data_IF_129468637913
#
_entry.id   IF_129468637913
#
_cell.length_a   1.000
_cell.length_b   1.000
_cell.length_c   1.000
_cell.angle_alpha   90.00
_cell.angle_beta   90.00
_cell.angle_gamma   90.00
#
_symmetry.space_group_name_H-M   'P 1'
#
loop_
_entity.id
_entity.type
_entity.pdbx_description
1 polymer ?
#
# COMPACT_ATOMS: atom_id res chain seq x y z
N UNK A 1 -37.55 -0.51 -31.67
CA UNK A 1 -38.48 0.60 -30.40
C UNK A 1 -37.51 1.67 -30.31
N UNK A 2 -38.07 2.83 -30.75
CA UNK A 2 -37.87 4.12 -31.42
C UNK A 2 -36.73 4.72 -30.15
N UNK A 3 -36.13 5.95 -30.00
CA UNK A 3 -34.91 6.76 -29.82
C UNK A 3 -35.75 7.23 -29.34
N UNK A 4 -36.17 7.99 -27.92
CA UNK A 4 -36.65 9.00 -27.86
C UNK A 4 -35.81 10.15 -27.56
N UNK A 5 -35.60 11.79 -28.21
CA UNK A 5 -34.78 12.70 -28.44
C UNK A 5 -34.61 12.79 -26.94
N UNK A 6 -33.55 13.24 -26.67
CA UNK A 6 -33.16 14.05 -25.46
C UNK A 6 -33.47 15.81 -25.27
N UNK A 7 -34.15 16.03 -24.34
CA UNK A 7 -34.84 17.68 -24.45
C UNK A 7 -34.04 17.51 -22.81
N UNK A 8 -32.90 18.06 -22.95
CA UNK A 8 -32.01 18.94 -21.62
C UNK A 8 -31.35 20.10 -22.35
N UNK A 9 -31.51 21.15 -21.94
CA UNK A 9 -30.73 22.11 -22.18
C UNK A 9 -29.28 21.81 -21.72
N UNK A 10 -27.84 22.17 -22.58
CA UNK A 10 -27.00 22.24 -22.08
C UNK A 10 -25.99 23.24 -21.41
N UNK A 11 -26.89 23.86 -20.65
CA UNK A 11 -26.87 25.03 -19.61
C UNK A 11 -26.65 24.96 -18.20
N UNK A 12 -27.03 23.75 -17.62
CA UNK A 12 -27.30 23.21 -15.88
C UNK A 12 -26.74 22.08 -16.03
N UNK A 13 -25.18 22.13 -15.51
CA UNK A 13 -23.98 21.37 -15.60
C UNK A 13 -22.97 22.04 -15.22
N UNK A 14 -22.71 23.44 -14.53
CA UNK A 14 -21.44 23.75 -13.99
C UNK A 14 -21.62 23.80 -12.62
N UNK A 15 -20.73 23.08 -11.94
CA UNK A 15 -20.51 22.76 -10.35
C UNK A 15 -20.88 24.51 -9.94
N UNK A 16 -21.47 25.14 -9.06
CA UNK A 16 -21.57 25.91 -8.45
C UNK A 16 -20.22 26.07 -7.27
N UNK A 17 -19.16 24.67 -7.76
CA UNK A 17 -18.43 24.48 -6.29
C UNK A 17 -16.93 25.20 -6.63
N UNK A 18 -16.88 25.95 -7.31
CA UNK A 18 -15.17 26.97 -7.57
C UNK A 18 -15.92 28.05 -6.24
N UNK A 19 -16.60 28.71 -6.38
CA UNK A 19 -16.71 29.78 -5.39
C UNK A 19 -16.66 29.65 -4.18
N UNK A 20 -17.50 28.44 -3.68
CA UNK A 20 -17.96 27.90 -2.37
C UNK A 20 -16.52 27.57 -1.71
N UNK A 21 -15.89 26.64 -2.38
CA UNK A 21 -14.38 26.23 -2.22
C UNK A 21 -13.45 27.36 -1.81
N UNK A 22 -12.94 28.38 -2.96
CA UNK A 22 -12.61 29.12 -2.11
C UNK A 22 -12.80 30.06 -1.02
N UNK A 23 -14.27 30.62 -0.69
CA UNK A 23 -14.99 31.20 0.06
C UNK A 23 -14.66 30.16 1.70
N UNK A 24 -14.55 28.74 1.66
CA UNK A 24 -14.32 27.90 2.44
C UNK A 24 -12.42 27.87 2.87
N UNK A 25 -11.78 28.03 2.14
CA UNK A 25 -10.16 27.97 1.98
C UNK A 25 -9.87 29.49 2.54
N UNK A 26 -10.22 30.79 2.19
CA UNK A 26 -10.11 32.15 2.65
C UNK A 26 -10.91 32.39 4.44
N UNK A 27 -11.92 31.32 4.48
CA UNK A 27 -12.43 31.62 5.56
C UNK A 27 -11.62 30.68 7.00
N UNK A 28 -11.20 29.59 6.32
CA UNK A 28 -10.12 28.63 6.85
C UNK A 28 -9.20 29.31 7.22
N UNK A 29 -8.18 29.75 6.40
CA UNK A 29 -7.16 30.87 6.24
C UNK A 29 -7.42 31.82 7.78
N UNK A 30 -7.99 32.66 7.38
CA UNK A 30 -8.38 33.35 9.00
C UNK A 30 -8.87 33.02 10.47
N UNK A 31 -9.45 32.21 10.32
CA UNK A 31 -9.66 31.25 11.83
C UNK A 31 -8.43 31.04 12.26
N UNK A 32 -7.00 30.66 11.69
CA UNK A 32 -5.91 29.82 12.51
C UNK A 32 -4.97 31.11 12.86
N UNK A 33 -4.56 32.00 12.45
CA UNK A 33 -3.71 33.00 13.19
C UNK A 33 -3.01 32.72 14.15
N UNK A 34 -3.60 32.14 15.48
CA UNK A 34 -3.05 32.44 16.84
C UNK A 34 -2.93 30.62 16.63
N UNK A 35 -3.44 29.79 16.20
CA UNK A 35 -3.01 28.21 16.19
C UNK A 35 -1.91 28.15 14.96
N UNK A 36 -1.69 28.68 13.92
CA UNK A 36 -0.95 28.99 13.20
C UNK A 36 0.54 29.22 14.05
N UNK A 37 0.53 30.46 14.37
CA UNK A 37 1.71 30.66 14.89
C UNK A 37 2.18 29.72 16.26
N UNK A 38 1.88 28.54 16.56
CA UNK A 38 2.43 27.21 17.35
C UNK A 38 2.52 26.39 16.32
N UNK A 39 1.53 26.06 15.25
CA UNK A 39 1.83 24.77 14.78
C UNK A 39 2.99 25.00 13.73
N UNK A 40 3.19 25.75 13.25
CA UNK A 40 4.24 25.95 12.11
C UNK A 40 5.97 25.89 12.70
N UNK A 41 6.18 26.58 13.86
CA UNK A 41 7.12 26.64 14.99
C UNK A 41 7.51 25.05 15.31
N UNK A 42 6.57 24.64 15.68
CA UNK A 42 6.38 23.25 16.25
C UNK A 42 6.76 22.33 15.08
N UNK A 43 5.98 22.36 13.95
CA UNK A 43 6.58 21.42 13.20
C UNK A 43 8.05 21.72 11.94
N UNK A 44 8.21 23.30 12.13
CA UNK A 44 9.77 23.13 11.65
C UNK A 44 10.93 23.26 13.23
N UNK A 45 10.01 22.68 13.88
CA UNK A 45 11.57 22.35 14.82
C UNK A 45 11.75 20.75 14.94
N UNK A 46 10.62 20.15 13.89
CA UNK A 46 10.77 18.61 14.11
C UNK A 46 11.84 18.33 12.67
N UNK A 47 11.57 19.26 11.76
CA UNK A 47 12.55 19.39 10.41
C UNK A 47 13.61 19.50 10.82
N UNK A 48 14.14 20.45 11.75
CA UNK A 48 15.21 20.70 12.02
C UNK A 48 15.91 19.69 13.06
N UNK A 49 15.36 18.24 13.22
CA UNK A 49 16.22 17.18 13.87
C UNK A 49 16.92 16.12 12.56
N UNK A 50 15.97 16.61 11.19
CA UNK A 50 16.98 16.11 10.10
C UNK A 50 18.38 15.61 10.55
N UNK A 51 19.09 14.91 10.07
CA UNK A 51 20.43 14.97 10.03
C UNK A 51 20.94 14.01 8.62
N UNK A 52 20.26 12.94 8.19
CA UNK A 52 20.97 12.29 7.20
C UNK A 52 20.07 12.92 5.94
N UNK A 53 20.32 13.21 5.11
CA UNK A 53 19.63 13.76 3.54
C UNK A 53 19.34 15.46 3.75
N UNK A 54 18.35 16.02 3.16
CA UNK A 54 18.34 17.45 2.66
C UNK A 54 16.58 17.05 2.48
N UNK A 55 16.35 18.70 3.33
CA UNK A 55 14.83 19.28 2.91
C UNK A 55 15.23 20.57 2.66
N UNK A 56 14.60 20.91 1.46
CA UNK A 56 14.26 22.02 0.83
C UNK A 56 13.13 22.81 1.22
N UNK A 57 12.74 23.39 2.15
CA UNK A 57 11.18 23.80 2.19
C UNK A 57 11.08 25.32 1.50
N UNK A 58 10.05 25.30 0.87
CA UNK A 58 9.74 26.50 0.35
C UNK A 58 8.55 27.15 0.36
N UNK A 59 8.20 27.78 1.70
CA UNK A 59 7.09 28.31 1.91
C UNK A 59 6.47 29.70 1.13
N UNK A 60 5.77 29.50 0.06
CA UNK A 60 5.24 30.01 -0.59
C UNK A 60 4.74 31.45 -0.27
N UNK A 61 3.07 30.88 0.48
CA UNK A 61 2.90 32.15 1.36
C UNK A 61 4.02 33.09 2.02
N UNK A 62 4.72 32.34 2.51
CA UNK A 62 5.36 33.07 3.64
C UNK A 62 6.46 33.62 2.58
N UNK A 63 6.75 33.71 1.72
CA UNK A 63 7.89 33.95 0.81
C UNK A 63 9.55 33.68 1.35
N UNK A 64 9.33 32.21 2.20
CA UNK A 64 10.05 31.65 2.85
C UNK A 64 11.06 30.74 2.07
N UNK A 65 12.33 30.46 2.33
CA UNK A 65 12.91 29.52 2.06
C UNK A 65 14.01 28.66 2.83
N UNK A 66 13.71 27.52 3.33
CA UNK A 66 14.77 26.74 4.60
C UNK A 66 15.17 25.39 3.91
N UNK A 67 16.48 25.23 4.45
CA UNK A 67 17.50 24.04 4.28
C UNK A 67 17.57 23.37 5.64
N UNK A 68 17.02 22.01 5.60
CA UNK A 68 16.92 21.29 6.77
C UNK A 68 17.89 19.87 6.50
N UNK A 69 18.77 19.63 6.93
CA UNK A 69 19.66 18.45 7.36
C UNK A 69 21.31 18.69 6.37
N UNK A 70 21.75 18.12 5.61
CA UNK A 70 22.99 18.07 5.13
C UNK A 70 22.98 19.37 4.33
N UNK A 71 23.94 20.53 4.63
CA UNK A 71 23.83 21.53 3.63
C UNK A 71 23.85 21.09 1.82
N UNK A 72 23.23 21.83 0.87
CA UNK A 72 23.82 21.31 -0.87
C UNK A 72 24.69 22.15 -1.12
N UNK A 73 25.54 22.01 -1.66
CA UNK A 73 26.50 22.40 -2.72
C UNK A 73 26.00 22.87 -3.37
N UNK A 74 26.26 24.55 -4.28
CA UNK A 74 25.48 25.27 -5.00
C UNK A 74 25.03 24.80 -6.29
N UNK A 75 26.07 23.98 -7.08
CA UNK A 75 25.72 23.29 -8.14
C UNK A 75 24.34 22.08 -8.45
N UNK A 76 24.47 21.35 -7.17
CA UNK A 76 23.32 21.12 -6.96
C UNK A 76 21.92 21.53 -6.50
N UNK A 77 21.54 22.39 -5.71
CA UNK A 77 19.98 23.34 -5.64
C UNK A 77 19.66 23.76 -7.22
N UNK A 78 20.63 23.73 -8.64
CA UNK A 78 20.01 24.11 -9.71
C UNK A 78 18.99 22.57 -10.07
N UNK A 79 19.92 20.92 -9.80
CA UNK A 79 19.48 20.17 -10.34
C UNK A 79 17.96 19.72 -9.14
N UNK A 80 18.12 19.99 -8.39
CA UNK A 80 16.68 19.63 -7.85
C UNK A 80 15.68 20.19 -8.16
N UNK A 81 15.82 21.85 -8.31
CA UNK A 81 14.91 22.90 -8.86
C UNK A 81 14.15 22.51 -10.14
N UNK A 82 15.58 21.77 -10.96
CA UNK A 82 14.63 21.29 -12.60
C UNK A 82 14.21 19.93 -12.34
N UNK A 83 14.13 19.13 -11.03
CA UNK A 83 13.09 17.85 -11.58
C UNK A 83 13.79 17.06 -11.84
N UNK A 84 15.56 16.54 -12.48
CA UNK A 84 15.91 15.51 -12.74
C UNK A 84 16.18 14.12 -11.64
N UNK A 85 15.35 12.88 -11.92
CA UNK A 85 15.18 12.11 -11.15
C UNK A 85 16.08 11.36 -11.16
N UNK A 86 16.26 11.51 -9.22
CA UNK A 86 17.88 10.91 -8.74
C UNK A 86 17.86 9.55 -8.40
N UNK A 87 18.71 8.82 -8.89
CA UNK A 87 18.48 7.12 -8.58
C UNK A 87 18.05 6.90 -7.80
N UNK A 88 16.63 5.97 -7.63
CA UNK A 88 15.32 5.52 -6.85
C UNK A 88 16.07 4.65 -6.32
N UNK A 89 17.57 4.10 -5.76
CA UNK A 89 18.61 3.28 -5.01
C UNK A 89 17.76 3.90 -3.39
N UNK A 90 17.87 2.36 -2.74
CA UNK A 90 17.50 2.59 -1.01
C UNK A 90 19.11 3.05 -0.19
N UNK A 91 19.84 3.16 -0.65
CA UNK A 91 21.13 3.41 -0.45
C UNK A 91 21.10 5.20 -0.72
N UNK A 92 20.43 5.54 -1.19
CA UNK A 92 20.77 6.94 -1.83
C UNK A 92 20.11 7.73 -0.82
N UNK A 93 21.32 9.20 -0.22
CA UNK A 93 21.43 9.83 0.62
C UNK A 93 19.76 10.51 -0.06
N UNK A 94 18.54 11.17 0.71
CA UNK A 94 17.53 11.63 0.38
C UNK A 94 17.34 13.04 0.00
N UNK A 95 16.71 13.39 -1.11
CA UNK A 95 17.04 15.47 -1.18
C UNK A 95 16.10 15.53 -1.53
N UNK A 96 15.17 16.22 -1.31
CA UNK A 96 13.55 16.40 -1.14
C UNK A 96 13.48 17.97 -1.25
N UNK A 97 12.57 18.25 -1.84
CA UNK A 97 11.69 19.95 -2.60
C UNK A 97 10.59 19.44 -1.70
N UNK A 98 9.97 20.25 -0.93
CA UNK A 98 8.53 20.33 -0.45
C UNK A 98 8.26 21.77 -0.71
N UNK A 99 7.32 22.28 -1.35
CA UNK A 99 6.88 23.12 -1.74
C UNK A 99 5.17 23.50 -0.99
N UNK A 100 5.30 24.58 0.23
CA UNK A 100 3.63 24.74 0.47
C UNK A 100 2.76 25.88 -0.24
N UNK A 101 1.94 25.77 -0.66
CA UNK A 101 0.83 26.15 -1.40
C UNK A 101 0.12 27.05 -0.12
N UNK A 102 0.03 26.69 0.72
CA UNK A 102 -1.23 27.15 1.63
C UNK A 102 -0.90 27.00 3.14
N UNK A 103 -1.12 28.26 3.71
CA UNK A 103 -1.11 27.64 5.20
C UNK A 103 -1.71 27.08 6.34
N UNK A 104 -2.89 26.44 5.45
CA UNK A 104 -3.55 25.08 5.68
C UNK A 104 -2.90 23.69 6.31
N UNK A 105 -1.69 23.83 5.39
CA UNK A 105 -0.98 22.87 5.58
C UNK A 105 -0.02 22.43 6.88
N UNK A 106 -0.05 23.73 7.55
CA UNK A 106 0.77 23.48 8.79
C UNK A 106 -0.08 23.33 9.71
N UNK A 107 -1.15 23.52 9.97
CA UNK A 107 -2.36 23.17 10.66
C UNK A 107 -2.72 21.55 10.71
N UNK A 108 -3.15 21.01 9.20
CA UNK A 108 -3.45 19.90 9.15
C UNK A 108 -2.27 19.14 9.62
N UNK A 109 -1.24 19.50 9.73
CA UNK A 109 -0.04 18.43 9.67
C UNK A 109 0.25 18.44 11.27
N UNK A 110 0.08 19.44 11.91
CA UNK A 110 0.05 19.57 13.25
C UNK A 110 -0.89 18.90 13.74
N UNK A 111 -2.30 18.66 13.39
CA UNK A 111 -3.67 17.79 13.94
C UNK A 111 -3.90 16.48 13.34
N UNK A 112 -3.20 15.98 12.40
CA UNK A 112 -3.64 14.77 12.12
C UNK A 112 -2.07 14.38 11.28
N UNK A 113 -1.06 14.42 11.54
CA UNK A 113 0.19 14.43 11.32
C UNK A 113 0.19 13.50 9.76
N UNK A 114 0.28 12.58 9.47
CA UNK A 114 0.75 11.79 8.04
C UNK A 114 -0.88 12.15 7.66
N UNK A 115 -1.45 11.87 8.03
CA UNK A 115 -2.92 12.26 7.37
C UNK A 115 -2.87 13.55 7.28
N UNK A 116 -2.90 14.22 8.10
CA UNK A 116 -2.65 15.66 7.13
C UNK A 116 -1.90 16.00 6.18
N UNK A 117 -0.48 15.35 6.09
CA UNK A 117 0.17 15.56 4.83
C UNK A 117 -0.94 14.85 4.21
N UNK A 118 -1.07 13.62 3.48
CA UNK A 118 -1.70 13.08 2.97
C UNK A 118 -2.82 14.18 2.16
N UNK A 119 -3.83 14.52 3.09
CA UNK A 119 -5.20 15.40 2.86
C UNK A 119 -4.80 16.76 2.06
N UNK A 120 -3.51 17.46 2.54
CA UNK A 120 -3.15 18.83 1.99
C UNK A 120 -2.29 18.28 0.44
N UNK A 121 -1.94 17.07 0.16
CA UNK A 121 -0.76 16.70 -1.00
C UNK A 121 -2.03 16.64 -1.95
N UNK A 122 -3.09 16.04 -1.50
CA UNK A 122 -4.58 15.97 -2.50
C UNK A 122 -5.30 16.93 -2.76
N UNK A 123 -5.31 17.53 -1.94
CA UNK A 123 -5.78 19.27 -1.90
C UNK A 123 -4.90 20.18 -2.86
N UNK A 124 -3.67 19.79 -2.97
CA UNK A 124 -2.83 20.95 -3.62
C UNK A 124 -2.67 21.67 -2.93
N UNK A 125 -2.08 21.75 -1.00
CA UNK A 125 -1.68 22.75 -0.18
C UNK A 125 -0.25 22.62 -0.03
N UNK A 126 0.33 21.29 -0.69
CA UNK A 126 1.39 21.33 -0.79
C UNK A 126 1.86 20.73 -2.20
N UNK A 127 3.07 20.87 -2.76
CA UNK A 127 3.82 19.75 -3.58
C UNK A 127 4.72 19.30 -3.39
N UNK A 128 5.01 18.23 -3.91
CA UNK A 128 6.33 17.16 -3.90
C UNK A 128 6.66 16.52 -4.75
N UNK A 129 7.49 16.81 -5.52
CA UNK A 129 7.89 15.67 -7.15
C UNK A 129 8.27 14.63 -6.24
N UNK A 130 9.31 14.60 -5.58
CA UNK A 130 9.47 12.55 -5.13
C UNK A 130 9.02 12.27 -3.44
N UNK A 131 7.81 12.01 -3.80
CA UNK A 131 7.23 11.26 -2.49
C UNK A 131 7.86 10.74 -1.69
N UNK A 132 8.54 9.41 -2.56
CA UNK A 132 9.50 8.34 -2.32
C UNK A 132 10.37 9.06 -1.40
N UNK A 133 11.37 9.88 -2.21
CA UNK A 133 12.68 10.59 -1.62
C UNK A 133 12.18 11.34 0.22
N UNK A 134 11.01 11.51 -0.38
CA UNK A 134 10.35 12.43 0.71
C UNK A 134 10.02 11.52 1.99
N UNK A 135 9.35 10.77 1.71
CA UNK A 135 9.34 9.54 3.31
C UNK A 135 10.47 8.70 3.66
N UNK A 136 11.60 8.59 2.45
CA UNK A 136 12.49 8.01 2.77
C UNK A 136 13.60 8.55 3.87
N UNK A 137 13.42 10.21 3.69
CA UNK A 137 14.23 11.14 4.65
C UNK A 137 13.60 11.00 6.13
N UNK A 138 12.04 10.45 6.10
CA UNK A 138 11.66 10.79 7.37
C UNK A 138 12.17 9.04 7.99
N UNK A 139 12.13 7.99 7.29
CA UNK A 139 12.71 6.49 7.57
C UNK A 139 14.25 6.64 8.04
N UNK A 140 15.24 7.41 7.01
CA UNK A 140 16.04 7.22 7.42
C UNK A 140 16.74 8.20 8.61
N UNK A 141 16.00 8.96 9.41
CA UNK A 141 16.15 10.11 10.65
C UNK A 141 14.91 9.26 11.55
N UNK A 142 14.48 8.33 11.73
CA UNK A 142 13.20 8.19 13.07
C UNK A 142 13.96 8.01 13.76
N UNK A 143 15.13 8.02 14.45
CA UNK A 143 15.47 7.53 15.67
C UNK A 143 15.69 9.04 16.15
N UNK A 144 16.26 10.30 15.60
CA UNK A 144 16.36 11.65 15.74
C UNK A 144 15.07 12.32 16.06
N UNK A 145 14.14 11.37 15.29
CA UNK A 145 12.59 12.88 15.26
C UNK A 145 11.64 11.64 16.16
N UNK A 146 12.02 10.72 17.04
CA UNK A 146 11.34 10.46 18.59
C UNK A 146 10.54 9.25 17.43
N UNK A 147 10.93 8.30 17.43
CA UNK A 147 9.94 6.98 17.19
C UNK A 147 8.58 7.03 16.68
N UNK A 148 8.40 8.06 16.31
CA UNK A 148 6.76 8.51 16.02
C UNK A 148 6.09 9.06 17.14
N UNK A 149 6.31 8.36 18.41
CA UNK A 149 5.25 8.48 19.34
C UNK A 149 5.06 9.77 19.93
N UNK A 150 5.65 10.86 19.74
CA UNK A 150 5.95 12.18 20.13
C UNK A 150 5.28 12.95 19.07
N UNK A 151 4.69 12.82 17.94
CA UNK A 151 3.85 13.70 17.62
C UNK A 151 2.12 13.94 17.53
N UNK A 152 2.31 14.22 19.05
CA UNK A 152 0.38 14.38 19.40
C UNK A 152 -0.20 12.92 19.44
N UNK A 153 0.48 12.07 20.04
CA UNK A 153 -0.13 10.63 20.30
C UNK A 153 -1.42 10.39 21.73
N UNK A 154 -1.70 11.69 22.01
CA UNK A 154 -3.17 11.99 22.52
C UNK A 154 -4.37 12.58 22.15
N UNK A 155 -3.97 12.80 21.02
CA UNK A 155 -5.33 13.50 20.14
C UNK A 155 -5.29 12.80 18.69
N UNK A 156 -4.51 12.17 18.14
CA UNK A 156 -4.95 11.22 17.19
C UNK A 156 -5.35 9.94 17.49
N UNK A 157 -5.13 9.44 18.58
CA UNK A 157 -5.07 7.91 19.37
C UNK A 157 -6.82 8.05 19.37
N UNK A 158 -7.36 8.80 19.93
CA UNK A 158 -9.00 9.63 20.44
C UNK A 158 -9.52 9.72 19.38
N UNK A 159 -9.36 9.57 18.20
CA UNK A 159 -10.05 10.20 16.85
C UNK A 159 -10.33 9.07 15.75
N UNK A 160 -8.69 8.00 15.77
CA UNK A 160 -8.74 7.17 15.25
C UNK A 160 -9.75 5.73 16.27
N UNK A 161 -9.52 5.72 17.16
CA UNK A 161 -10.33 5.12 17.94
C UNK A 161 -11.79 4.80 17.63
N UNK A 162 -12.53 6.22 17.30
CA UNK A 162 -13.39 5.92 16.46
C UNK A 162 -13.54 5.66 14.58
N UNK A 163 -13.03 5.18 14.25
CA UNK A 163 -12.58 4.62 13.25
C UNK A 163 -12.68 2.96 12.73
N UNK A 164 -12.42 2.32 14.21
CA UNK A 164 -12.06 1.10 14.26
C UNK A 164 -13.02 0.15 13.94
N UNK A 165 -12.94 -0.71 12.65
CA UNK A 165 -13.71 -1.54 12.12
C UNK A 165 -12.68 -3.26 12.47
N UNK A 166 -13.40 -4.03 13.76
CA UNK A 166 -12.36 -4.95 14.17
C UNK A 166 -12.01 -6.23 12.82
N UNK A 167 -11.31 -7.14 12.63
CA UNK A 167 -11.47 -8.24 11.51
C UNK A 167 -12.58 -9.26 11.58
N UNK A 168 -13.44 -9.01 12.03
CA UNK A 168 -14.51 -9.60 12.30
C UNK A 168 -14.80 -10.33 11.01
N UNK A 169 -15.42 -11.53 10.37
CA UNK A 169 -15.77 -12.35 9.48
C UNK A 169 -16.76 -11.18 8.63
N UNK A 170 -17.54 -10.28 9.12
CA UNK A 170 -18.22 -9.83 8.52
C UNK A 170 -17.64 -8.56 8.20
N UNK A 171 -16.84 -8.16 9.02
CA UNK A 171 -15.81 -7.08 8.07
C UNK A 171 -14.90 -7.29 7.07
N UNK A 172 -14.48 -7.82 7.53
CA UNK A 172 -13.10 -9.05 6.83
C UNK A 172 -13.89 -8.93 5.19
N UNK A 173 -15.33 -9.33 4.90
CA UNK A 173 -15.83 -8.81 3.77
C UNK A 173 -16.29 -7.37 3.21
N UNK A 174 -16.14 -6.92 4.32
CA UNK A 174 -16.69 -5.35 4.14
C UNK A 174 -15.46 -4.73 3.75
N UNK A 175 -13.81 -4.62 4.36
CA UNK A 175 -12.89 -4.65 4.04
C UNK A 175 -12.52 -4.73 2.38
N UNK A 176 -12.69 -5.81 2.24
CA UNK A 176 -12.26 -6.48 0.58
C UNK A 176 -12.91 -5.95 -0.09
N UNK A 177 -14.14 -5.84 0.18
CA UNK A 177 -15.54 -5.08 -0.64
C UNK A 177 -14.98 -3.44 -1.12
N UNK A 178 -14.24 -3.01 0.15
CA UNK A 178 -14.45 -1.18 -0.37
C UNK A 178 -13.08 -1.28 -1.29
N UNK A 179 -11.61 -2.19 -1.18
CA UNK A 179 -10.45 -1.70 -1.16
C UNK A 179 -10.77 -3.15 -3.23
N UNK A 180 -10.72 -3.75 -2.91
CA UNK A 180 -10.92 -4.67 -3.91
C UNK A 180 -11.96 -5.17 -4.90
N UNK A 181 -12.95 -4.14 -4.94
CA UNK A 181 -14.53 -3.86 -5.79
C UNK A 181 -13.85 -2.65 -6.18
N UNK A 182 -13.40 -2.29 -6.66
CA UNK A 182 -12.27 -0.90 -7.31
C UNK A 182 -12.20 -1.89 -8.59
N UNK A 183 -12.21 -0.95 -10.20
CA UNK A 183 -12.14 -2.15 -11.14
C UNK A 183 -11.00 -2.30 -11.43
N UNK A 184 -11.00 -3.53 -11.89
CA UNK A 184 -9.86 -4.55 -12.42
C UNK A 184 -8.90 -3.58 -13.50
N UNK A 185 -9.42 -2.60 -13.96
CA UNK A 185 -9.23 -1.77 -14.72
C UNK A 185 -7.93 -0.92 -14.13
N UNK A 186 -8.28 -0.25 -13.19
CA UNK A 186 -7.04 0.25 -12.06
C UNK A 186 -6.00 -0.41 -11.94
N UNK A 187 -6.61 -1.43 -11.18
CA UNK A 187 -5.41 -2.18 -11.19
C UNK A 187 -4.22 -2.96 -12.30
N UNK A 188 -4.77 -3.15 -13.26
CA UNK A 188 -4.31 -3.00 -14.53
C UNK A 188 -3.35 -1.69 -15.47
N UNK A 189 -3.67 -0.84 -14.74
CA UNK A 189 -3.02 0.17 -15.01
C UNK A 189 -2.03 0.51 -14.31
N UNK A 190 -1.53 -0.28 -13.24
CA UNK A 190 -0.17 -0.19 -13.25
C UNK A 190 0.31 -1.35 -12.50
N UNK A 191 -0.14 -2.44 -12.39
CA UNK A 191 0.21 -4.10 -12.48
C UNK A 191 0.86 -4.47 -13.44
N UNK A 192 1.93 -5.17 -14.00
CA UNK A 192 2.33 -6.12 -14.85
C UNK A 192 1.01 -7.12 -14.96
N UNK A 193 1.61 -7.89 -16.59
CA UNK A 193 0.20 -8.34 -16.78
C UNK A 193 -0.57 -9.87 -16.55
N UNK A 194 0.31 -10.23 -15.56
CA UNK A 194 -0.18 -11.26 -14.38
C UNK A 194 -0.76 -11.07 -13.66
N UNK A 195 -1.32 -9.74 -13.52
CA UNK A 195 -2.38 -8.89 -12.46
C UNK A 195 -1.91 -9.26 -10.92
N UNK A 196 -0.42 -9.54 -10.23
CA UNK A 196 0.27 -9.57 -9.18
C UNK A 196 0.03 -8.37 -8.60
N UNK A 197 -0.44 -8.35 -7.26
CA UNK A 197 -0.17 -6.88 -6.35
C UNK A 197 0.48 -7.40 -5.54
N UNK A 198 1.80 -7.94 -4.99
CA UNK A 198 2.40 -8.27 -3.90
C UNK A 198 3.75 -8.18 -4.13
N UNK A 199 4.96 -8.22 -3.58
CA UNK A 199 6.23 -7.63 -3.51
C UNK A 199 6.91 -8.58 -4.60
N UNK A 200 7.85 -8.32 -5.60
CA UNK A 200 8.17 -8.80 -6.24
C UNK A 200 9.48 -9.42 -5.91
N UNK A 201 10.05 -10.35 -6.66
CA UNK A 201 11.55 -10.86 -6.03
C UNK A 201 12.35 -10.69 -7.73
N UNK A 202 13.55 -9.46 -7.33
CA UNK A 202 14.33 -8.71 -8.53
C UNK A 202 15.67 -9.70 -8.47
N UNK A 203 16.15 -9.48 -9.94
CA UNK A 203 17.70 -10.03 -9.83
C UNK A 203 18.59 -9.48 -8.86
N UNK A 204 19.35 -10.37 -7.97
CA UNK A 204 20.24 -9.32 -6.86
C UNK A 204 21.52 -8.99 -7.41
N UNK A 205 21.43 -8.99 -8.84
CA UNK A 205 23.29 -8.83 -9.45
C UNK A 205 22.91 -9.20 -10.87
N UNK A 206 21.93 -7.44 -11.55
CA UNK A 206 21.62 -7.85 -12.87
C UNK A 206 22.86 -7.39 -13.58
N UNK A 207 23.23 -8.26 -15.08
CA UNK A 207 24.53 -7.86 -15.79
C UNK A 207 24.36 -7.02 -16.53
N UNK A 208 24.93 -5.58 -16.21
CA UNK A 208 24.50 -4.33 -16.69
C UNK A 208 24.44 -4.40 -18.48
N UNK A 209 24.91 -5.43 -18.67
CA UNK A 209 24.58 -5.17 -20.33
C UNK A 209 23.50 -6.12 -20.95
N UNK A 210 22.59 -6.47 -19.71
CA UNK A 210 20.71 -7.04 -20.06
C UNK A 210 20.15 -5.72 -20.14
N UNK A 211 18.64 -5.88 -20.81
CA UNK A 211 17.98 -4.86 -20.55
C UNK A 211 17.57 -5.05 -19.10
N UNK A 212 17.16 -3.78 -18.15
CA UNK A 212 16.05 -3.79 -17.45
C UNK A 212 15.08 -5.00 -16.94
N UNK A 213 15.33 -5.24 -15.62
CA UNK A 213 14.34 -6.80 -15.61
C UNK A 213 12.93 -5.62 -15.50
N UNK A 214 11.98 -6.39 -16.26
CA UNK A 214 10.76 -6.26 -16.46
C UNK A 214 9.75 -6.45 -14.67
N UNK A 215 8.81 -6.22 -14.22
CA UNK A 215 7.88 -5.91 -13.21
C UNK A 215 7.18 -7.48 -13.17
N UNK A 216 7.30 -8.09 -14.26
CA UNK A 216 6.47 -9.39 -15.32
C UNK A 216 7.30 -10.60 -14.80
N UNK A 217 8.53 -10.27 -15.04
CA UNK A 217 9.64 -11.00 -14.55
C UNK A 217 9.95 -11.32 -13.84
N UNK A 218 9.97 -10.39 -12.67
CA UNK A 218 10.79 -10.54 -11.19
C UNK A 218 8.83 -10.93 -10.61
N UNK A 219 7.72 -10.69 -10.98
CA UNK A 219 6.61 -11.20 -10.02
C UNK A 219 6.83 -12.68 -10.83
N UNK A 220 7.40 -13.25 -11.79
CA UNK A 220 7.12 -14.90 -12.26
C UNK A 220 8.19 -15.08 -11.43
N UNK A 221 9.92 -14.61 -11.28
CA UNK A 221 10.91 -14.98 -10.48
C UNK A 221 10.17 -15.07 -8.63
N UNK A 222 9.49 -14.29 -8.32
CA UNK A 222 8.47 -14.51 -7.32
C UNK A 222 7.98 -15.76 -7.26
N UNK A 223 6.76 -16.11 -8.20
CA UNK A 223 5.80 -17.03 -8.44
C UNK A 223 6.62 -18.41 -7.93
N UNK A 224 7.43 -18.40 -8.92
CA UNK A 224 8.18 -19.80 -9.30
C UNK A 224 9.67 -20.29 -7.60
N UNK A 225 9.46 -18.79 -7.16
CA UNK A 225 10.38 -19.11 -5.70
C UNK A 225 9.25 -19.83 -4.67
N UNK A 226 8.12 -19.64 -4.53
CA UNK A 226 6.69 -19.92 -3.70
C UNK A 226 6.90 -21.33 -4.52
N UNK A 227 6.74 -21.79 -5.61
CA UNK A 227 6.27 -22.94 -6.10
C UNK A 227 7.48 -23.62 -5.96
N UNK A 228 8.57 -23.85 -6.04
CA UNK A 228 9.91 -24.61 -5.42
C UNK A 228 10.01 -24.94 -4.45
N UNK A 229 9.87 -23.40 -3.23
CA UNK A 229 10.23 -23.64 -1.89
C UNK A 229 9.02 -24.33 -1.26
N UNK A 230 7.72 -24.38 -1.54
CA UNK A 230 6.52 -25.41 -1.39
C UNK A 230 6.93 -26.82 -1.55
N UNK A 231 8.07 -27.16 -2.82
CA UNK A 231 8.53 -28.58 -3.32
C UNK A 231 6.73 -29.02 -4.15
N UNK A 232 6.57 -28.12 -4.47
CA UNK A 232 5.10 -28.85 -5.08
C UNK A 232 5.35 -29.63 -6.30
N UNK A 233 4.34 -30.76 -6.65
CA UNK A 233 4.76 -32.22 -7.34
C UNK A 233 3.24 -32.31 -7.77
N UNK A 234 3.36 -32.61 -9.20
CA UNK A 234 2.11 -33.16 -10.01
C UNK A 234 1.12 -33.85 -9.41
N UNK A 235 1.38 -34.40 -8.41
CA UNK A 235 0.15 -35.34 -7.49
C UNK A 235 -0.48 -34.62 -6.39
N UNK A 236 0.39 -33.23 -6.63
CA UNK A 236 -0.01 -32.19 -5.15
C UNK A 236 -1.50 -31.54 -4.90
N UNK A 237 -2.28 -31.95 -4.41
CA UNK A 237 -3.59 -31.12 -3.90
C UNK A 237 -3.10 -29.07 -2.99
N UNK A 238 -2.46 -28.59 -3.68
CA UNK A 238 -2.56 -27.10 -2.96
C UNK A 238 -3.32 -26.30 -3.05
N UNK A 239 -3.69 -26.00 -1.78
CA UNK A 239 -4.44 -24.63 -0.98
C UNK A 239 -3.88 -23.01 -1.26
N UNK A 240 -4.38 -22.58 -1.62
CA UNK A 240 -3.55 -20.84 -2.22
C UNK A 240 -4.62 -19.97 -1.23
N UNK A 241 -4.28 -19.24 0.10
CA UNK A 241 -5.26 -18.22 0.58
C UNK A 241 -4.79 -16.63 0.27
N UNK A 242 -6.02 -16.89 -0.85
CA UNK A 242 -5.93 -15.01 -1.07
C UNK A 242 -5.25 -15.49 -2.85
N UNK A 243 -6.49 -15.53 -3.53
CA UNK A 243 -6.73 -16.01 -4.72
C UNK A 243 -5.72 -14.88 -5.94
N UNK A 244 -5.42 -13.57 -5.47
CA UNK A 244 -5.61 -12.39 -5.71
C UNK A 244 -6.42 -12.28 -7.40
N UNK A 245 -5.68 -12.42 -8.68
CA UNK A 245 -6.38 -12.40 -10.22
C UNK A 245 -6.00 -13.40 -10.60
N UNK A 246 -5.66 -14.94 -9.60
CA UNK A 246 -4.97 -16.00 -10.25
C UNK A 246 -3.84 -16.48 -10.42
N UNK A 247 -2.63 -15.55 -10.61
CA UNK A 247 -1.83 -16.10 -11.18
C UNK A 247 -0.87 -16.77 -10.39
N UNK A 248 -0.52 -17.01 -9.30
CA UNK A 248 0.07 -17.69 -8.46
C UNK A 248 -0.71 -19.38 -9.08
N UNK A 249 -1.89 -19.79 -9.00
CA UNK A 249 -2.73 -20.93 -9.45
C UNK A 249 -2.31 -21.09 -10.75
N UNK A 250 -2.23 -20.12 -11.88
CA UNK A 250 -2.38 -20.59 -13.01
C UNK A 250 -0.65 -20.97 -13.19
N UNK A 251 0.56 -19.93 -12.63
CA UNK A 251 1.47 -20.85 -12.61
C UNK A 251 2.15 -22.12 -12.15
N UNK A 252 1.50 -22.21 -11.24
CA UNK A 252 1.84 -23.30 -9.99
C UNK A 252 1.62 -24.75 -11.14
N UNK A 253 0.57 -24.34 -11.55
CA UNK A 253 -0.40 -25.69 -12.57
C UNK A 253 -0.06 -25.79 -13.94
N UNK A 254 1.01 -24.75 -14.64
CA UNK A 254 1.51 -24.37 -15.61
C UNK A 254 3.13 -25.44 -15.57
N UNK A 255 3.51 -25.06 -14.05
CA UNK A 255 4.72 -25.76 -13.95
C UNK A 255 4.99 -26.91 -13.61
N UNK A 256 3.83 -27.26 -12.99
CA UNK A 256 3.98 -28.77 -12.08
C UNK A 256 3.11 -29.50 -12.85
N UNK A 257 1.80 -28.86 -13.38
CA UNK A 257 0.71 -30.12 -13.12
C UNK A 257 -0.58 -30.32 -11.70
N UNK A 258 0.23 -29.73 -10.72
CA UNK A 258 -0.86 -29.79 -9.80
C UNK A 258 -2.32 -29.60 -10.19
N UNK A 259 -3.15 -29.67 -8.49
CA UNK A 259 -4.30 -29.15 -8.20
C UNK A 259 -4.18 -28.17 -7.17
N UNK A 260 -4.84 -26.89 -7.87
CA UNK A 260 -5.41 -25.62 -6.94
C UNK A 260 -6.52 -25.61 -6.28
N UNK A 261 -6.73 -25.35 -5.01
CA UNK A 261 -8.19 -25.04 -4.57
C UNK A 261 -7.80 -23.31 -3.80
N UNK A 262 -8.22 -22.24 -4.29
CA UNK A 262 -7.96 -20.84 -4.16
C UNK A 262 -8.91 -20.45 -3.91
N UNK A 263 -8.38 -19.46 -2.37
CA UNK A 263 -9.20 -19.01 -1.71
C UNK A 263 -9.53 -17.57 -1.69
N UNK A 264 -10.88 -16.63 -2.34
CA UNK A 264 -10.76 -15.03 -1.93
C UNK A 264 -12.11 -15.07 -1.59
N UNK A 265 -12.17 -13.62 -1.17
CA UNK A 265 -13.58 -13.04 -0.30
C UNK A 265 -13.97 -11.74 -1.42
N UNK A 266 -13.33 -11.69 -2.56
CA UNK A 266 -13.77 -10.44 -3.49
C UNK A 266 -14.34 -10.96 -4.40
N UNK A 267 -15.84 -11.17 -5.22
CA UNK A 267 -16.12 -11.36 -6.06
C UNK A 267 -15.57 -11.03 -7.37
N UNK A 268 -15.29 -9.57 -7.59
CA UNK A 268 -14.50 -9.68 -8.69
C UNK A 268 -13.25 -10.06 -9.35
N UNK A 269 -12.33 -9.88 -8.12
CA UNK A 269 -11.35 -10.91 -8.20
C UNK A 269 -11.24 -12.35 -8.72
N UNK A 270 -12.35 -13.35 -8.22
CA UNK A 270 -12.78 -14.93 -8.21
C UNK A 270 -13.27 -14.50 -9.87
N UNK A 271 -14.12 -14.05 -10.41
CA UNK A 271 -14.48 -13.57 -11.57
C UNK A 271 -13.24 -13.40 -12.97
N UNK A 272 -12.54 -12.23 -12.70
CA UNK A 272 -11.48 -12.04 -13.31
C UNK A 272 -10.27 -13.21 -13.31
N UNK A 273 -10.20 -13.63 -11.86
CA UNK A 273 -9.32 -15.13 -11.63
C UNK A 273 -10.11 -16.27 -12.59
N UNK A 274 -10.82 -16.87 -12.52
CA UNK A 274 -11.93 -17.56 -13.45
C UNK A 274 -11.37 -17.70 -15.15
N UNK A 275 -11.65 -15.96 -15.38
CA UNK A 275 -11.51 -16.01 -16.81
C UNK A 275 -9.78 -16.50 -17.44
N UNK A 276 -9.29 -16.00 -16.59
CA UNK A 276 -7.52 -15.97 -16.97
C UNK A 276 -7.34 -17.20 -16.80
N UNK A 277 -7.83 -18.37 -15.75
CA UNK A 277 -7.76 -19.88 -15.64
C UNK A 277 -8.09 -20.35 -17.05
N UNK A 278 -9.24 -20.12 -17.26
CA UNK A 278 -10.12 -20.58 -18.59
C UNK A 278 -8.66 -20.58 -19.74
N UNK A 279 -8.78 -19.16 -20.04
CA UNK A 279 -7.85 -18.75 -21.28
C UNK A 279 -6.66 -19.41 -21.05
N UNK A 280 -5.74 -19.84 -19.85
CA UNK A 280 -4.75 -20.52 -20.05
C UNK A 280 -4.90 -21.92 -20.45
N UNK A 281 -6.68 -22.52 -19.87
CA UNK A 281 -6.66 -23.98 -19.95
C UNK A 281 -6.68 -24.87 -18.98
N UNK A 282 -6.54 -24.20 -17.64
CA UNK A 282 -6.54 -24.91 -16.43
C UNK A 282 -7.79 -25.14 -15.66
N UNK A 283 -8.69 -24.95 -15.85
CA UNK A 283 -10.01 -25.02 -15.50
C UNK A 283 -10.35 -26.61 -15.09
N UNK A 284 -9.66 -27.73 -14.91
CA UNK A 284 -9.68 -28.90 -14.53
C UNK A 284 -8.84 -28.96 -13.24
N UNK A 285 -8.09 -27.92 -13.07
CA UNK A 285 -7.34 -27.85 -12.15
C UNK A 285 -6.81 -27.44 -11.15
N UNK A 286 -7.72 -26.06 -11.25
CA UNK A 286 -7.78 -24.86 -10.86
C UNK A 286 -8.83 -24.79 -10.20
N UNK A 287 -9.45 -24.76 -8.72
CA UNK A 287 -10.92 -24.33 -8.03
C UNK A 287 -10.56 -22.77 -7.52
N UNK A 288 -11.17 -22.23 -8.00
CA UNK A 288 -11.66 -20.87 -7.31
C UNK A 288 -12.87 -20.61 -6.47
N UNK A 289 -12.72 -19.98 -5.32
CA UNK A 289 -13.64 -20.13 -4.17
C UNK A 289 -13.82 -18.71 -3.53
N UNK A 290 -15.21 -18.31 -3.55
CA UNK A 290 -15.14 -17.24 -2.88
C UNK A 290 -15.97 -18.02 -1.22
N UNK A 291 -14.97 -17.68 -0.77
CA UNK A 291 -14.67 -18.66 0.57
C UNK A 291 -13.77 -17.71 1.52
N UNK A 292 -13.81 -17.53 2.89
CA UNK A 292 -13.39 -17.45 3.89
C UNK A 292 -12.38 -18.58 4.01
N UNK A 293 -11.09 -18.71 4.33
CA UNK A 293 -10.25 -19.74 4.93
C UNK A 293 -10.59 -20.84 6.37
N UNK A 294 -11.11 -19.68 7.26
CA UNK A 294 -11.91 -19.95 9.01
C UNK A 294 -13.50 -20.95 8.74
N UNK A 295 -13.82 -20.76 7.50
CA UNK A 295 -14.93 -21.00 7.13
C UNK A 295 -14.74 -22.36 6.23
N UNK A 296 -13.31 -22.82 5.86
CA UNK A 296 -13.27 -23.68 4.96
C UNK A 296 -13.53 -25.10 5.56
N UNK A 297 -13.78 -26.17 5.40
CA UNK A 297 -13.99 -27.41 6.16
C UNK A 297 -13.24 -28.17 5.99
N UNK A 298 -12.86 -29.36 7.16
CA UNK A 298 -11.60 -30.01 6.82
C UNK A 298 -12.13 -30.42 5.80
N UNK A 299 -11.46 -31.12 4.62
CA UNK A 299 -11.47 -31.93 3.74
C UNK A 299 -11.24 -33.22 3.94
N UNK A 300 -11.55 -34.32 3.85
CA UNK A 300 -11.43 -35.80 4.08
C UNK A 300 -9.77 -36.54 3.60
N UNK A 301 -9.10 -35.46 3.06
CA UNK A 301 -8.24 -35.57 2.52
C UNK A 301 -7.22 -33.86 2.18
N UNK A 302 -6.24 -33.97 3.63
CA UNK A 302 -5.77 -32.66 3.99
C UNK A 302 -5.15 -31.81 2.77
N UNK A 303 -4.91 -30.99 2.71
CA UNK A 303 -4.23 -30.36 1.44
C UNK A 303 -2.22 -30.72 1.72
N UNK A 304 -1.34 -31.10 0.47
CA UNK A 304 -0.41 -31.51 0.49
C UNK A 304 0.76 -29.95 0.50
N UNK A 305 0.15 -28.96 0.11
CA UNK A 305 0.80 -27.84 -0.17
C UNK A 305 -0.60 -26.43 0.58
N UNK A 306 0.09 -25.91 1.65
CA UNK A 306 -0.14 -24.64 1.42
C UNK A 306 0.44 -22.97 1.24
N UNK A 307 -0.13 -22.37 0.42
CA UNK A 307 0.88 -21.14 -0.16
C UNK A 307 -0.33 -19.94 0.50
N UNK A 308 0.14 -19.01 0.97
CA UNK A 308 -0.11 -17.78 1.27
C UNK A 308 0.77 -16.84 0.79
N UNK A 309 0.50 -15.59 0.05
CA UNK A 309 1.11 -14.37 -0.25
C UNK A 309 0.35 -13.27 -0.18
N UNK A 310 1.39 -12.37 1.21
CA UNK A 310 0.82 -11.01 1.74
C UNK A 310 -0.83 -11.03 2.05
N UNK A 311 -1.25 -12.00 2.53
CA UNK A 311 -2.40 -12.36 3.78
C UNK A 311 -2.43 -12.27 4.66
N UNK A 312 -1.57 -12.28 5.33
CA UNK A 312 -1.17 -11.93 7.13
C UNK A 312 -1.93 -10.69 7.49
N UNK A 313 -1.34 -9.78 6.88
CA UNK A 313 -1.32 -8.34 7.23
C UNK A 313 -2.83 -7.56 7.24
N UNK A 314 -3.98 -9.21 6.88
CA UNK A 314 -5.28 -8.31 6.65
C UNK A 314 -5.46 -9.41 7.73
N UNK A 315 -5.48 -10.10 8.90
CA UNK A 315 -5.38 -10.94 9.72
C UNK A 315 -5.67 -10.12 11.01
N UNK A 316 -4.83 -9.55 11.45
CA UNK A 316 -4.73 -8.43 12.36
C UNK A 316 -3.95 -9.97 13.83
N UNK A 317 -3.60 -8.96 14.82
CA UNK A 317 -2.74 -9.69 15.51
C UNK A 317 -3.61 -10.45 17.03
N UNK A 318 -5.01 -9.92 16.89
CA UNK A 318 -5.68 -10.82 17.77
C UNK A 318 -5.90 -12.31 17.08
N UNK A 319 -5.80 -12.32 15.71
CA UNK A 319 -6.54 -13.62 14.42
C UNK A 319 -5.31 -14.40 14.52
N UNK A 320 -3.87 -14.21 14.90
CA UNK A 320 -2.86 -14.88 14.09
C UNK A 320 -2.82 -16.38 14.52
N UNK A 321 -3.35 -16.51 15.98
CA UNK A 321 -3.34 -18.01 16.26
C UNK A 321 -4.34 -18.73 15.22
N UNK A 322 -5.80 -17.98 15.34
CA UNK A 322 -6.93 -18.79 14.46
C UNK A 322 -6.56 -18.99 13.39
N UNK A 323 -5.19 -18.02 12.67
CA UNK A 323 -4.93 -18.48 11.07
C UNK A 323 -4.05 -19.55 11.14
N UNK A 324 -3.10 -19.15 11.55
CA UNK A 324 -2.05 -20.93 11.72
C UNK A 324 -2.71 -22.26 12.94
N UNK A 325 -3.59 -22.07 13.30
CA UNK A 325 -4.21 -23.10 13.59
C UNK A 325 -5.34 -23.65 12.52
N UNK A 326 -5.93 -22.84 11.75
CA UNK A 326 -6.61 -23.33 10.48
C UNK A 326 -5.95 -23.60 9.33
N UNK A 327 -4.55 -23.51 9.30
CA UNK A 327 -3.38 -24.01 8.87
C UNK A 327 -2.82 -25.20 8.90
N UNK A 328 -2.57 -25.45 10.25
CA UNK A 328 -2.35 -26.40 10.91
C UNK A 328 -3.35 -27.87 10.53
N UNK A 329 -4.54 -27.12 10.67
CA UNK A 329 -5.98 -28.38 10.38
C UNK A 329 -5.94 -28.95 8.87
N UNK A 330 -5.86 -28.19 8.06
CA UNK A 330 -5.87 -28.24 6.54
C UNK A 330 -4.38 -28.81 5.91
N UNK A 331 -3.36 -28.58 6.41
CA UNK A 331 -2.35 -29.52 5.90
C UNK A 331 -2.06 -30.83 6.65
N UNK A 332 -1.47 -31.73 5.58
CA UNK A 332 -1.09 -32.78 6.00
C UNK A 332 0.15 -32.49 6.88
N UNK A 333 -0.32 -33.57 7.76
CA UNK A 333 0.66 -33.73 9.06
C UNK A 333 2.18 -34.39 8.20
N UNK A 334 2.14 -34.97 7.63
CA UNK A 334 3.61 -35.79 7.01
C UNK A 334 3.49 -35.63 5.44
N UNK A 335 4.78 -34.66 5.60
CA UNK A 335 5.22 -34.48 4.21
C UNK A 335 4.77 -32.97 3.48
N UNK A 336 3.46 -32.24 4.84
CA UNK A 336 2.63 -31.30 4.46
C UNK A 336 4.34 -29.85 4.29
N UNK A 337 3.86 -29.20 3.85
CA UNK A 337 4.69 -27.90 3.40
C UNK A 337 3.51 -26.23 3.52
N UNK A 338 3.87 -25.70 4.12
CA UNK A 338 3.79 -23.95 3.93
C UNK A 338 4.60 -23.50 3.73
N UNK A 339 3.91 -22.06 2.58
CA UNK A 339 5.10 -21.01 2.74
C UNK A 339 3.89 -19.88 2.59
N UNK A 340 5.07 -18.78 3.14
CA UNK A 340 4.02 -17.24 3.36
C UNK A 340 4.81 -16.34 2.64
N UNK A 341 4.41 -15.26 2.25
CA UNK A 341 5.02 -14.22 1.81
C UNK A 341 4.31 -13.44 3.07
N UNK A 342 4.74 -12.46 3.79
CA UNK A 342 3.99 -11.01 4.75
C UNK A 342 5.37 -9.84 4.39
N UNK A 343 4.48 -9.00 4.83
CA UNK A 343 4.94 -7.82 5.54
C UNK A 343 5.66 -7.83 6.99
N UNK A 344 6.73 -7.32 7.58
CA UNK A 344 7.16 -7.48 8.88
C UNK A 344 7.29 -6.41 9.30
N UNK A 345 7.92 -6.35 10.57
CA UNK A 345 8.18 -5.46 11.32
C UNK A 345 9.34 -6.11 12.44
N UNK A 346 10.54 -4.91 12.51
CA UNK A 346 10.89 -5.40 13.46
C UNK A 346 10.58 -4.97 15.32
N UNK A 347 10.87 -6.15 16.08
CA UNK A 347 10.32 -6.71 17.29
C UNK A 347 10.03 -5.36 17.73
N UNK A 348 11.00 -5.36 18.19
CA UNK A 348 11.17 -3.58 19.29
C UNK A 348 10.18 -2.33 18.44
N UNK A 349 10.12 -2.33 17.38
CA UNK A 349 8.85 -1.10 17.07
C UNK A 349 7.19 -1.78 17.29
N UNK A 350 7.17 -3.28 17.84
CA UNK A 350 5.66 -3.93 18.24
C UNK A 350 5.13 -3.32 19.03
N UNK A 351 5.54 -3.00 20.09
CA UNK A 351 4.76 -2.61 21.23
C UNK A 351 4.22 -1.54 21.09
N UNK A 352 5.12 -0.37 20.56
CA UNK A 352 4.88 0.81 19.63
C UNK A 352 3.30 0.98 19.09
N UNK A 353 3.69 0.29 18.11
CA UNK A 353 2.48 -0.06 17.25
C UNK A 353 1.56 -0.98 17.20
N UNK A 354 1.48 -1.76 17.91
CA UNK A 354 -0.02 -2.18 18.56
C UNK A 354 -0.89 -1.23 19.24
N UNK A 355 0.08 -0.46 19.92
CA UNK A 355 -0.68 0.74 21.15
C UNK A 355 -0.89 1.60 20.04
N UNK A 356 -1.04 1.68 18.75
CA UNK A 356 -1.13 2.57 17.64
C UNK A 356 -2.51 2.26 17.10
N UNK A 357 -2.65 1.00 17.01
CA UNK A 357 -4.11 0.23 16.68
C UNK A 357 -5.52 -0.51 17.06
N UNK A 358 -4.51 -0.33 18.58
CA UNK A 358 -5.63 -1.00 19.42
C UNK A 358 -6.32 0.33 19.72
#
# INVERSE_FOLDING_TARGET
>A
MPKLPSLVPAAVAQPLSRGTELVRGAVGSLTWGPALSVAKPAILSVFSRIERGTLLLVDEPAELRQVFGQKLGAKYNENLANGESVSRRADAIPRVELVVKSEAFWMRLFLFADMGFAESYMLGEIECKDLTAFFQLFIVNREEMGNGTTWFSSLSTAISSLARTTNTLSNALLNISAHYDISNDMFAAFLSPDMTYSCPIWKTHPDPSEPEETLEHAQITKLHRFIDGARIKPSDHVLEIGTGWGSFAIEAVKKTGCRVTSLTLSKEQKALAEERIEAAGFSDRIDVRLTDYRALETPETPFDKIVSIEMLEAVGQEFLGTYFACIDRLLKKDGGIAVFQCITMPEGRHEAYSKGEE
#
